data_IF_608807984632
#
_entry.id   IF_608807984632
#
_cell.length_a   1.000
_cell.length_b   1.000
_cell.length_c   1.000
_cell.angle_alpha   90.00
_cell.angle_beta   90.00
_cell.angle_gamma   90.00
#
_symmetry.space_group_name_H-M   'P 1'
#
loop_
_entity.id
_entity.type
_entity.pdbx_description
1 polymer ?
#
# COMPACT_ATOMS: atom_id res chain seq x y z
N UNK A 1 10.28 8.23 -39.67
CA UNK A 1 9.99 6.82 -38.80
C UNK A 1 8.49 7.08 -38.12
N UNK A 2 7.45 6.17 -38.62
CA UNK A 2 6.32 6.33 -37.77
C UNK A 2 5.98 5.55 -36.57
N UNK A 3 5.30 6.28 -35.76
CA UNK A 3 4.85 5.86 -34.00
C UNK A 3 3.41 4.94 -34.18
N UNK A 4 3.40 4.24 -33.72
CA UNK A 4 2.05 3.32 -33.40
C UNK A 4 1.53 3.85 -32.08
N UNK A 5 -0.18 4.21 -32.90
CA UNK A 5 -1.04 4.84 -32.09
C UNK A 5 -1.40 4.84 -30.53
N UNK A 6 -1.28 3.69 -30.33
CA UNK A 6 -1.61 3.64 -29.00
C UNK A 6 0.07 3.04 -27.74
N UNK A 7 1.04 2.88 -28.49
CA UNK A 7 2.35 2.98 -27.60
C UNK A 7 3.25 3.65 -28.03
N UNK A 8 2.92 4.40 -29.07
CA UNK A 8 4.27 4.82 -29.63
C UNK A 8 5.40 4.65 -30.01
N UNK A 9 5.37 3.26 -30.17
CA UNK A 9 6.75 2.48 -30.79
C UNK A 9 7.04 3.19 -31.86
N UNK A 10 8.23 3.09 -32.41
CA UNK A 10 9.34 3.31 -33.39
C UNK A 10 9.08 2.13 -34.71
N UNK A 11 8.31 2.76 -36.05
CA UNK A 11 7.95 1.67 -36.74
C UNK A 11 8.42 2.30 -38.30
N UNK A 12 9.15 1.20 -39.15
CA UNK A 12 9.34 1.52 -40.19
C UNK A 12 8.53 2.23 -40.58
N UNK A 13 8.70 2.96 -41.78
CA UNK A 13 7.40 4.07 -42.91
C UNK A 13 8.43 4.00 -44.39
N UNK A 14 7.55 4.10 -44.82
CA UNK A 14 8.10 4.46 -46.50
C UNK A 14 9.47 5.28 -46.75
N UNK A 15 9.53 5.57 -45.86
CA UNK A 15 10.52 6.75 -46.15
C UNK A 15 12.56 6.07 -45.16
N UNK A 16 12.20 4.62 -44.72
CA UNK A 16 13.09 4.38 -44.23
C UNK A 16 13.83 3.36 -45.39
N UNK A 17 15.30 3.47 -45.29
CA UNK A 17 15.75 3.30 -45.80
C UNK A 17 15.60 1.73 -45.92
N UNK A 18 15.88 0.78 -46.81
CA UNK A 18 16.09 -0.87 -47.12
C UNK A 18 16.96 -1.23 -46.35
N UNK A 19 18.29 -0.95 -46.45
CA UNK A 19 19.60 -1.44 -45.38
C UNK A 19 19.30 -1.39 -44.15
N UNK A 20 18.21 -0.68 -43.35
CA UNK A 20 18.49 -0.45 -41.98
C UNK A 20 16.75 -1.59 -41.72
N UNK A 21 16.02 -1.88 -42.85
CA UNK A 21 14.76 -2.54 -42.09
C UNK A 21 14.94 -3.96 -41.03
N UNK A 22 16.13 -4.77 -41.20
CA UNK A 22 16.39 -5.33 -40.37
C UNK A 22 16.70 -5.30 -38.88
N UNK A 23 17.41 -3.80 -38.74
CA UNK A 23 17.39 -3.54 -37.34
C UNK A 23 16.15 -2.81 -37.12
N UNK A 24 15.34 -1.76 -37.96
CA UNK A 24 14.02 -1.61 -37.37
C UNK A 24 12.98 -2.55 -37.00
N UNK A 25 13.02 -3.21 -37.51
CA UNK A 25 12.62 -4.63 -36.95
C UNK A 25 12.39 -5.20 -35.95
N UNK A 26 14.10 -5.60 -35.47
CA UNK A 26 14.65 -5.95 -34.23
C UNK A 26 14.12 -4.91 -33.16
N UNK A 27 14.15 -3.22 -33.40
CA UNK A 27 13.94 -2.60 -31.96
C UNK A 27 12.62 -2.74 -32.59
N UNK A 28 11.58 -2.63 -32.66
CA UNK A 28 10.23 -2.74 -32.90
C UNK A 28 9.56 -3.98 -31.85
N UNK A 29 10.43 -5.20 -32.64
CA UNK A 29 10.75 -6.77 -31.75
C UNK A 29 10.71 -6.51 -30.19
N UNK A 30 11.67 -5.87 -30.07
CA UNK A 30 12.14 -5.49 -28.45
C UNK A 30 11.55 -4.21 -27.40
N UNK A 31 10.63 -3.83 -28.26
CA UNK A 31 9.95 -2.88 -27.78
C UNK A 31 8.89 -3.41 -27.47
N UNK A 32 8.29 -4.10 -28.55
CA UNK A 32 7.14 -5.15 -28.32
C UNK A 32 6.97 -5.90 -27.12
N UNK A 33 8.31 -6.35 -27.28
CA UNK A 33 8.59 -7.95 -26.06
C UNK A 33 9.22 -7.15 -24.13
N UNK A 34 9.23 -5.77 -24.86
CA UNK A 34 9.41 -5.13 -23.23
C UNK A 34 8.02 -4.78 -22.60
N UNK A 35 7.31 -4.37 -23.73
CA UNK A 35 5.94 -3.74 -23.44
C UNK A 35 5.09 -4.88 -23.38
N UNK A 36 5.04 -6.35 -23.40
CA UNK A 36 4.31 -7.67 -23.20
C UNK A 36 5.32 -7.72 -22.07
N UNK A 37 6.11 -7.79 -21.72
CA UNK A 37 6.65 -8.26 -20.20
C UNK A 37 6.21 -7.26 -19.52
N UNK A 38 6.18 -5.78 -19.45
CA UNK A 38 5.57 -5.32 -18.48
C UNK A 38 4.53 -5.47 -18.23
N UNK A 39 3.52 -5.80 -19.05
CA UNK A 39 1.97 -6.11 -18.82
C UNK A 39 1.67 -7.40 -18.34
N UNK A 40 2.40 -8.44 -18.69
CA UNK A 40 1.95 -9.77 -18.33
C UNK A 40 2.27 -10.25 -17.22
N UNK A 41 4.25 -10.00 -17.08
CA UNK A 41 4.47 -10.20 -15.32
C UNK A 41 4.64 -8.80 -14.57
N UNK A 42 3.99 -7.62 -15.17
CA UNK A 42 4.82 -6.40 -14.73
C UNK A 42 3.48 -6.24 -13.79
N UNK A 43 1.81 -6.46 -14.26
CA UNK A 43 1.02 -6.70 -13.27
C UNK A 43 0.30 -7.15 -12.28
N UNK A 44 0.50 -8.40 -13.05
CA UNK A 44 -0.22 -9.50 -12.31
C UNK A 44 0.79 -9.96 -10.79
N UNK A 45 -0.34 -9.73 -9.87
CA UNK A 45 0.45 -9.68 -8.22
C UNK A 45 1.56 -8.86 -8.09
N UNK A 46 1.51 -7.89 -8.66
CA UNK A 46 2.61 -6.48 -7.73
C UNK A 46 1.67 -6.20 -6.25
N UNK A 47 0.72 -5.75 -6.59
CA UNK A 47 -0.19 -5.14 -5.29
C UNK A 47 -0.30 -6.42 -4.53
N UNK A 48 -0.35 -6.53 -3.09
CA UNK A 48 -0.33 -7.33 -2.05
C UNK A 48 -1.27 -6.76 -1.41
N UNK A 49 -2.09 -5.88 -1.42
CA UNK A 49 -2.75 -5.14 -0.11
C UNK A 49 -3.98 -5.95 -0.95
N UNK A 50 -4.81 -6.70 -0.29
CA UNK A 50 -6.22 -6.96 -0.43
C UNK A 50 -6.90 -6.11 0.36
N UNK A 51 -8.15 -6.29 -0.18
CA UNK A 51 -9.25 -5.12 0.27
C UNK A 51 -9.40 -3.92 0.58
N UNK A 52 -8.26 -3.09 -0.53
CA UNK A 52 -7.61 -1.82 0.32
C UNK A 52 -8.47 -0.73 -0.37
N UNK A 53 -9.87 -1.03 -0.68
CA UNK A 53 -10.85 -0.05 -1.24
C UNK A 53 -12.04 0.17 0.10
N UNK A 54 -11.95 -0.85 1.02
CA UNK A 54 -12.31 -1.09 2.22
C UNK A 54 -14.02 -1.92 2.07
N UNK A 55 -13.96 -2.46 0.58
CA UNK A 55 -15.67 -2.96 0.24
C UNK A 55 -16.02 -4.22 0.95
N UNK A 56 -15.33 -5.10 1.80
CA UNK A 56 -15.50 -6.65 2.18
C UNK A 56 -15.06 -6.12 3.85
N UNK A 57 -16.21 -6.23 5.03
CA UNK A 57 -16.71 -6.20 6.08
C UNK A 57 -17.69 -7.52 6.79
N UNK A 58 -16.74 -8.80 6.62
CA UNK A 58 -17.59 -9.95 7.16
C UNK A 58 -18.16 -9.91 8.99
N UNK A 59 -17.52 -9.22 9.86
CA UNK A 59 -17.74 -9.26 11.05
C UNK A 59 -18.43 -8.09 11.39
N UNK A 60 -19.21 -7.15 10.31
CA UNK A 60 -19.74 -5.84 10.94
C UNK A 60 -18.75 -4.55 10.56
N UNK A 61 -20.14 -3.50 9.52
CA UNK A 61 -19.39 -2.17 9.39
C UNK A 61 -18.80 -1.14 9.96
N UNK A 62 -18.53 -1.53 11.71
CA UNK A 62 -18.71 -0.59 12.35
C UNK A 62 -18.03 -1.33 13.84
N UNK A 63 -16.96 -1.06 14.74
CA UNK A 63 -15.97 -1.23 15.36
C UNK A 63 -15.63 -0.21 16.67
N UNK A 64 -16.13 -0.24 17.43
CA UNK A 64 -15.31 0.36 18.57
C UNK A 64 -14.10 0.02 20.06
N UNK A 65 -13.26 0.54 19.54
CA UNK A 65 -12.20 0.01 20.34
C UNK A 65 -12.07 0.78 21.46
N UNK A 66 -11.80 -0.45 22.79
CA UNK A 66 -11.14 0.69 23.92
C UNK A 66 -10.48 -0.33 24.31
N UNK A 67 -9.58 -0.72 24.14
CA UNK A 67 -8.71 -2.10 23.99
C UNK A 67 -7.35 -2.34 23.97
N UNK A 68 -6.49 -1.93 24.46
CA UNK A 68 -4.66 -2.35 24.03
C UNK A 68 -4.49 -3.92 23.50
N UNK A 69 -5.06 -3.83 22.60
CA UNK A 69 -4.68 -5.42 21.74
C UNK A 69 -4.85 -4.62 19.99
N UNK A 70 -4.53 -5.95 19.67
CA UNK A 70 -4.58 -6.21 18.21
C UNK A 70 -6.38 -6.89 17.91
N UNK A 71 -6.99 -5.96 17.08
CA UNK A 71 -8.55 -5.95 16.77
C UNK A 71 -8.13 -6.45 15.07
N UNK A 72 -9.13 -7.43 14.36
CA UNK A 72 -9.71 -7.23 12.78
C UNK A 72 -10.68 -7.06 12.64
N UNK A 73 -10.88 -5.87 11.83
CA UNK A 73 -11.65 -4.79 11.09
C UNK A 73 -12.25 -5.20 10.10
N UNK A 74 -12.04 -4.35 8.70
CA UNK A 74 -12.37 -5.03 7.50
C UNK A 74 -11.46 -6.05 7.46
N UNK A 75 -12.19 -6.91 5.99
CA UNK A 75 -11.40 -8.29 5.93
C UNK A 75 -9.79 -7.74 5.58
N UNK A 76 -9.02 -8.25 5.95
CA UNK A 76 -7.68 -8.49 5.91
C UNK A 76 -6.74 -7.54 6.59
N UNK A 77 -7.65 -6.58 7.32
CA UNK A 77 -7.12 -5.50 8.27
C UNK A 77 -6.86 -5.43 9.58
N UNK A 78 -6.36 -4.76 10.61
CA UNK A 78 -5.90 -5.06 11.68
C UNK A 78 -5.52 -3.98 12.48
N UNK A 79 -6.12 -3.58 13.50
CA UNK A 79 -5.33 -2.28 13.85
C UNK A 79 -4.89 -2.91 15.54
N UNK A 80 -3.58 -2.06 15.80
CA UNK A 80 -2.87 -2.22 17.19
C UNK A 80 -2.68 -1.41 17.92
N UNK A 81 -2.76 -1.16 19.33
CA UNK A 81 -2.52 -0.10 20.09
C UNK A 81 -1.98 -1.09 21.12
N UNK A 82 -1.00 0.23 22.15
CA UNK A 82 -0.86 -0.58 23.40
C UNK A 82 -1.52 0.18 24.62
N UNK A 83 -2.61 1.14 24.23
CA UNK A 83 -3.24 1.71 25.19
C UNK A 83 -4.56 1.40 25.23
N UNK A 84 -5.52 0.97 25.31
CA UNK A 84 -6.91 1.09 25.50
C UNK A 84 -7.85 2.78 26.21
N UNK A 85 -7.02 3.39 26.93
CA UNK A 85 -7.73 4.20 27.28
C UNK A 85 -8.57 5.67 26.29
N UNK A 86 -7.53 5.38 25.21
CA UNK A 86 -8.24 6.21 23.50
C UNK A 86 -8.85 5.06 22.60
N UNK A 87 -10.72 5.56 22.80
CA UNK A 87 -11.73 4.98 22.36
C UNK A 87 -11.32 5.25 21.12
N UNK A 88 -11.35 4.41 20.07
CA UNK A 88 -11.47 4.54 18.40
C UNK A 88 -12.34 3.73 18.36
N UNK A 89 -13.30 4.36 17.18
CA UNK A 89 -14.18 4.19 15.87
C UNK A 89 -13.77 3.86 14.57
N UNK A 90 -13.66 2.51 14.11
CA UNK A 90 -13.56 2.25 12.97
C UNK A 90 -14.99 1.73 12.55
N UNK A 91 -14.81 2.22 11.04
CA UNK A 91 -16.53 2.16 10.55
C UNK A 91 -15.84 2.48 8.56
N UNK A 92 -16.89 1.51 8.17
CA UNK A 92 -17.07 1.87 6.90
C UNK A 92 -17.95 2.67 6.68
N UNK A 93 -17.74 3.41 5.56
CA UNK A 93 -18.28 4.94 4.93
C UNK A 93 -18.24 4.98 3.47
N UNK A 94 -19.38 5.64 2.78
CA UNK A 94 -19.85 5.33 1.66
C UNK A 94 -19.64 6.87 0.80
N UNK A 95 -18.67 7.00 -0.33
CA UNK A 95 -18.43 8.08 -1.02
C UNK A 95 -19.89 8.39 -1.50
N UNK A 96 -20.11 9.88 -1.61
CA UNK A 96 -21.27 10.49 -2.60
C UNK A 96 -20.76 9.88 -3.97
N UNK A 97 -21.50 9.63 -4.65
CA UNK A 97 -21.15 9.50 -6.31
C UNK A 97 -20.61 10.69 -6.86
N UNK A 98 -19.65 10.61 -7.71
CA UNK A 98 -19.17 12.04 -8.22
C UNK A 98 -18.13 12.36 -7.44
N UNK A 99 -17.99 11.73 -5.73
CA UNK A 99 -16.54 12.59 -4.81
C UNK A 99 -15.75 12.13 -4.52
N UNK A 100 -15.53 10.45 -5.31
CA UNK A 100 -14.38 9.53 -4.81
C UNK A 100 -13.27 10.18 -5.51
N UNK A 101 -11.62 10.24 -4.81
CA UNK A 101 -10.71 11.17 -5.22
C UNK A 101 -9.76 10.10 -6.56
N UNK A 102 -10.35 9.17 -6.68
CA UNK A 102 -9.41 8.88 -7.68
C UNK A 102 -9.82 8.95 -9.37
N UNK A 103 -8.98 9.81 -9.78
CA UNK A 103 -9.67 10.51 -11.29
C UNK A 103 -9.08 9.02 -12.65
N UNK A 104 -10.53 8.50 -12.75
CA UNK A 104 -11.08 7.60 -13.82
C UNK A 104 -11.63 6.32 -12.91
N UNK A 105 -11.91 6.45 -11.80
CA UNK A 105 -12.08 4.97 -11.02
C UNK A 105 -13.27 5.89 -9.71
N UNK A 106 -14.37 5.31 -9.94
CA UNK A 106 -15.51 5.92 -8.87
C UNK A 106 -15.33 4.76 -7.47
N UNK A 107 -14.39 4.59 -6.79
CA UNK A 107 -14.76 4.42 -5.52
C UNK A 107 -16.10 4.57 -4.86
N UNK A 108 -16.08 3.42 -4.44
CA UNK A 108 -17.58 3.32 -3.06
C UNK A 108 -17.49 3.33 -1.39
N UNK A 109 -16.46 3.09 -0.95
CA UNK A 109 -16.02 2.61 0.15
C UNK A 109 -14.75 3.42 0.40
N UNK A 110 -14.61 4.11 1.96
CA UNK A 110 -13.50 4.64 2.30
C UNK A 110 -13.62 4.02 4.21
N UNK A 111 -12.60 3.80 4.64
CA UNK A 111 -13.09 3.10 6.29
C UNK A 111 -11.99 4.83 7.24
N UNK A 112 -13.13 5.59 8.13
CA UNK A 112 -12.90 6.16 8.78
C UNK A 112 -12.57 5.74 10.10
N UNK A 113 -11.66 6.74 10.25
CA UNK A 113 -11.17 5.95 11.54
C UNK A 113 -11.31 7.34 12.71
N UNK A 114 -12.08 7.59 13.96
CA UNK A 114 -12.45 8.71 14.58
C UNK A 114 -12.03 7.91 16.19
N UNK A 115 -11.63 9.10 16.73
CA UNK A 115 -11.15 9.16 18.01
C UNK A 115 -12.23 10.20 18.69
N UNK A 116 -12.37 9.33 20.01
CA UNK A 116 -13.52 10.02 20.85
C UNK A 116 -12.96 10.44 22.09
N UNK A 117 -11.98 10.07 22.44
CA UNK A 117 -10.84 10.50 23.50
C UNK A 117 -9.28 10.65 22.96
N UNK A 118 -8.51 11.66 23.47
CA UNK A 118 -7.12 11.50 23.50
C UNK A 118 -6.69 10.42 24.64
N UNK A 119 -5.41 9.88 24.41
CA UNK A 119 -4.81 8.95 25.80
C UNK A 119 -3.37 9.91 25.66
N UNK A 120 -3.25 10.29 27.06
CA UNK A 120 -1.15 10.28 27.47
C UNK A 120 -0.65 9.45 27.22
N UNK A 121 -1.15 8.00 26.92
CA UNK A 121 -0.48 6.94 27.68
C UNK A 121 0.04 6.28 26.63
N UNK A 122 -0.88 6.62 25.43
CA UNK A 122 -0.41 5.61 23.91
C UNK A 122 0.60 6.01 23.69
N UNK A 123 1.73 5.45 23.47
CA UNK A 123 2.76 5.40 22.27
C UNK A 123 2.74 4.98 20.99
N UNK A 124 2.21 4.11 20.69
CA UNK A 124 1.32 3.77 19.46
C UNK A 124 0.12 3.45 18.83
N UNK A 125 -0.33 3.24 17.87
CA UNK A 125 -1.81 3.12 17.47
C UNK A 125 -1.16 2.82 15.85
N UNK A 126 -1.34 1.70 15.14
CA UNK A 126 -1.53 1.60 13.89
C UNK A 126 -2.58 0.32 12.72
N UNK A 127 -3.23 0.76 11.56
CA UNK A 127 -4.06 0.63 11.14
C UNK A 127 -2.70 -0.51 9.99
N UNK A 128 -3.00 -1.34 9.59
CA UNK A 128 -2.22 -2.46 9.30
C UNK A 128 -2.36 -4.18 8.57
N UNK A 129 -1.85 -4.23 7.33
CA UNK A 129 -2.62 -5.55 6.95
C UNK A 129 -0.44 -6.10 7.13
N UNK A 130 -1.35 -7.76 7.22
CA UNK A 130 -0.06 -8.75 7.83
C UNK A 130 -0.48 -9.22 5.76
N UNK A 131 0.57 -9.35 5.24
CA UNK A 131 1.22 -10.17 4.18
C UNK A 131 1.98 -11.94 3.92
N UNK A 132 1.29 -12.60 3.97
CA UNK A 132 1.98 -13.73 4.32
C UNK A 132 2.94 -13.81 3.73
N UNK A 133 4.36 -14.64 4.64
CA UNK A 133 5.76 -14.90 4.78
C UNK A 133 6.91 -13.82 3.93
N UNK A 134 7.24 -13.54 4.95
CA UNK A 134 8.56 -12.68 4.87
C UNK A 134 9.51 -12.36 4.48
N UNK A 135 9.65 -13.30 3.14
CA UNK A 135 10.26 -13.14 1.77
C UNK A 135 9.31 -12.22 0.80
N UNK A 136 8.56 -12.02 0.81
CA UNK A 136 7.31 -11.14 0.21
C UNK A 136 8.59 -9.78 -0.05
N UNK A 137 8.58 -9.49 -1.15
CA UNK A 137 9.35 -7.97 -1.45
C UNK A 137 10.63 -8.12 -0.92
N UNK A 138 11.46 -9.26 -0.48
CA UNK A 138 12.62 -9.30 0.26
C UNK A 138 14.02 -8.67 -0.66
N UNK A 139 14.53 -7.61 -0.49
CA UNK A 139 15.96 -7.36 -1.54
C UNK A 139 14.81 -6.51 -2.58
N UNK A 140 13.69 -6.19 -2.22
CA UNK A 140 13.59 -5.24 -3.52
C UNK A 140 12.95 -3.70 -3.26
N UNK A 141 12.71 -2.81 -3.86
CA UNK A 141 12.35 -1.56 -3.50
C UNK A 141 10.91 -1.47 -3.90
N UNK A 142 9.67 -1.52 -3.04
CA UNK A 142 8.73 -1.52 -3.54
C UNK A 142 7.77 0.04 -3.28
N UNK A 143 6.80 0.61 -3.81
CA UNK A 143 6.15 1.48 -3.00
C UNK A 143 4.62 1.02 -2.67
N UNK A 144 4.33 2.24 -1.45
CA UNK A 144 3.34 2.43 -1.04
C UNK A 144 2.78 3.38 -0.68
N UNK A 145 1.21 3.36 -1.37
CA UNK A 145 0.36 4.28 -1.61
C UNK A 145 -0.82 4.54 -1.35
N UNK A 146 -1.70 5.58 -0.69
CA UNK A 146 -2.99 5.48 -0.08
C UNK A 146 -3.31 7.13 -0.11
N UNK A 147 -4.75 6.95 -0.48
CA UNK A 147 -5.56 8.20 0.18
C UNK A 147 -5.83 8.62 1.40
N UNK A 148 -5.67 9.52 1.65
CA UNK A 148 -6.31 10.06 3.05
C UNK A 148 -7.21 11.27 2.99
N UNK A 149 -7.54 11.55 4.33
CA UNK A 149 -7.76 12.94 4.48
C UNK A 149 -8.28 12.78 5.99
N UNK A 150 -8.50 13.96 6.63
CA UNK A 150 -8.71 14.22 8.08
C UNK A 150 -9.66 15.09 8.53
N UNK A 151 -10.69 15.04 9.37
CA UNK A 151 -11.47 15.74 9.84
C UNK A 151 -10.70 17.60 10.41
N UNK A 152 -9.74 17.65 10.47
CA UNK A 152 -8.68 19.10 10.73
C UNK A 152 -7.69 18.55 9.96
N UNK A 153 -6.64 19.74 10.09
CA UNK A 153 -5.34 19.37 9.59
C UNK A 153 -4.08 18.68 10.86
N UNK A 154 -3.69 17.71 10.48
CA UNK A 154 -3.40 16.44 11.93
C UNK A 154 -1.88 16.29 10.62
N UNK A 155 -0.82 15.64 11.65
CA UNK A 155 0.20 14.85 11.46
C UNK A 155 0.46 13.43 11.50
N UNK A 156 0.35 12.29 10.96
CA UNK A 156 -0.10 11.23 10.83
C UNK A 156 1.86 10.69 11.11
N UNK A 157 2.04 9.99 12.28
CA UNK A 157 3.35 9.62 12.94
C UNK A 157 4.37 9.27 11.91
N UNK A 158 4.19 8.35 11.20
CA UNK A 158 4.60 7.26 10.04
C UNK A 158 3.76 6.39 8.92
N UNK A 159 4.49 5.95 8.02
CA UNK A 159 4.58 4.53 7.66
C UNK A 159 5.75 3.91 7.96
N UNK A 160 5.44 2.35 7.90
CA UNK A 160 6.49 1.44 8.38
C UNK A 160 6.34 0.07 7.50
N UNK A 161 7.54 -0.83 7.51
CA UNK A 161 7.74 -2.32 7.06
C UNK A 161 7.91 -2.57 8.83
N UNK A 162 7.24 -4.13 8.51
CA UNK A 162 8.17 -4.53 9.83
C UNK A 162 8.19 -6.12 9.08
N UNK A 163 9.31 -6.84 8.80
CA UNK A 163 9.68 -7.96 8.67
C UNK A 163 9.69 -8.92 9.48
N UNK A 164 8.66 -9.67 9.80
CA UNK A 164 8.96 -10.97 11.38
C UNK A 164 8.90 -12.18 10.66
N UNK A 165 9.93 -12.49 11.52
CA UNK A 165 11.01 -13.87 10.63
C UNK A 165 10.32 -14.97 11.79
N UNK A 166 8.98 -14.89 12.19
CA UNK A 166 8.21 -15.76 12.99
C UNK A 166 8.34 -16.57 14.53
N UNK A 167 8.51 -17.56 14.78
CA UNK A 167 8.39 -18.70 16.26
C UNK A 167 9.41 -19.25 15.32
N UNK A 168 10.86 -19.63 15.97
CA UNK A 168 12.15 -19.68 16.27
C UNK A 168 13.23 -18.93 14.52
N UNK A 169 12.57 -17.61 14.21
CA UNK A 169 13.53 -17.42 13.82
C UNK A 169 13.84 -15.76 14.24
N UNK A 170 14.33 -15.41 13.04
CA UNK A 170 15.39 -14.39 13.48
C UNK A 170 14.72 -12.78 14.05
N UNK A 171 15.00 -11.82 14.78
CA UNK A 171 14.50 -10.86 15.10
C UNK A 171 14.51 -10.35 14.58
N UNK A 172 12.59 -9.76 14.62
CA UNK A 172 12.37 -8.76 13.12
C UNK A 172 12.85 -7.33 13.46
N UNK A 173 13.00 -7.26 11.82
CA UNK A 173 13.29 -5.73 11.21
C UNK A 173 11.95 -4.80 11.18
N UNK A 174 12.10 -3.80 12.16
CA UNK A 174 11.51 -2.05 11.30
C UNK A 174 11.96 -1.25 10.54
N UNK A 175 11.26 -0.91 9.31
CA UNK A 175 11.72 0.25 8.09
C UNK A 175 11.01 1.08 8.28
N UNK A 176 11.39 2.07 8.87
CA UNK A 176 10.54 3.26 8.65
C UNK A 176 10.23 3.99 6.96
N UNK A 177 9.23 3.95 6.70
CA UNK A 177 9.38 4.33 5.08
C UNK A 177 9.15 6.07 5.28
N UNK A 178 8.63 6.83 5.93
CA UNK A 178 8.67 7.94 6.43
C UNK A 178 7.95 8.60 7.70
N UNK A 179 8.19 9.67 7.90
CA UNK A 179 7.45 10.49 9.05
C UNK A 179 6.53 11.49 9.15
N UNK A 180 6.21 12.03 10.19
CA UNK A 180 5.83 13.02 10.04
C UNK A 180 4.51 13.68 8.79
N UNK A 181 3.67 12.80 8.52
CA UNK A 181 3.14 13.10 7.27
C UNK A 181 1.76 14.13 7.18
N UNK A 182 1.82 15.06 6.91
CA UNK A 182 0.98 16.13 7.32
C UNK A 182 -0.22 15.74 6.30
N UNK A 183 -1.63 15.68 7.43
CA UNK A 183 -2.82 15.54 6.21
C UNK A 183 -4.10 16.59 6.81
N UNK A 184 -4.58 16.82 5.45
CA UNK A 184 -5.11 18.05 5.26
C UNK A 184 -6.94 17.42 5.36
N UNK A 185 -7.76 18.70 5.78
CA UNK A 185 -9.12 18.09 5.08
C UNK A 185 -9.36 18.15 3.83
N UNK A 186 -8.53 18.47 2.58
CA UNK A 186 -8.96 17.61 1.80
C UNK A 186 -8.37 15.95 1.17
N UNK A 187 -9.01 15.12 0.44
CA UNK A 187 -8.42 13.56 0.32
C UNK A 187 -7.09 14.14 -0.68
N UNK A 188 -6.19 13.58 -0.36
CA UNK A 188 -4.62 13.63 -0.68
C UNK A 188 -4.14 12.24 -1.12
N UNK A 189 -3.65 12.22 -2.06
CA UNK A 189 -2.58 11.07 -2.39
C UNK A 189 -1.58 10.78 -1.93
N UNK A 190 -1.04 9.83 -1.04
CA UNK A 190 0.42 9.50 -0.37
C UNK A 190 1.00 8.73 -1.37
N UNK A 191 2.39 8.50 -1.34
CA UNK A 191 3.10 8.05 -2.15
C UNK A 191 4.87 7.99 -1.95
N UNK A 192 5.33 6.45 -1.13
CA UNK A 192 6.45 6.61 -0.59
C UNK A 192 7.01 5.00 -1.37
N UNK A 193 8.07 5.45 -1.74
CA UNK A 193 9.34 4.30 -2.42
C UNK A 193 10.24 3.77 -0.83
N UNK A 194 10.19 2.11 -0.75
CA UNK A 194 11.18 1.93 0.61
C UNK A 194 10.91 0.62 0.07
N UNK A 195 12.91 0.68 0.23
CA UNK A 195 13.99 -0.66 0.32
C UNK A 195 13.43 -1.88 1.13
N UNK A 196 12.85 -3.28 1.16
CA UNK A 196 12.45 -4.33 1.95
C UNK A 196 14.07 -4.94 2.07
N UNK A 197 14.72 -4.63 3.26
CA UNK A 197 16.16 -5.56 3.37
C UNK A 197 15.84 -6.76 3.06
N UNK A 198 17.31 -7.34 2.51
CA UNK A 198 17.05 -9.10 2.38
C UNK A 198 16.83 -9.57 3.20
N UNK A 199 16.47 -10.83 3.25
CA UNK A 199 16.20 -11.90 4.42
C UNK A 199 17.41 -13.03 3.86
N UNK A 200 18.81 -12.82 3.76
CA UNK A 200 20.15 -13.34 3.20
C UNK A 200 20.56 -13.35 4.55
N UNK A 201 21.11 -14.41 5.22
CA UNK A 201 22.01 -14.86 6.52
C UNK A 201 20.45 -14.62 7.40
N UNK A 202 19.09 -14.46 7.58
CA UNK A 202 18.75 -14.88 8.56
C UNK A 202 17.56 -16.06 8.50
N UNK A 203 17.15 -16.36 9.94
CA UNK A 203 16.25 -17.57 10.28
C UNK A 203 14.95 -17.26 9.83
N UNK A 204 14.12 -18.26 9.08
CA UNK A 204 12.95 -18.41 8.78
C UNK A 204 11.98 -19.41 9.50
N UNK A 205 11.58 -18.72 10.90
CA UNK A 205 10.45 -19.54 11.23
C UNK A 205 9.11 -19.58 10.75
N UNK A 206 8.18 -20.74 11.57
CA UNK A 206 7.00 -20.22 11.61
C UNK A 206 6.04 -19.13 11.55
N UNK A 207 5.31 -18.92 10.72
CA UNK A 207 4.18 -17.70 10.54
C UNK A 207 5.24 -16.21 10.57
N UNK A 208 6.42 -17.07 9.53
CA UNK A 208 6.63 -15.57 8.96
C UNK A 208 6.06 -14.84 8.36
N UNK A 209 6.15 -13.12 8.66
CA UNK A 209 4.92 -12.41 7.77
C UNK A 209 5.82 -10.96 7.71
N UNK A 210 5.54 -10.30 6.51
CA UNK A 210 5.47 -8.69 6.03
C UNK A 210 4.49 -7.99 6.50
N UNK A 211 4.60 -7.09 7.44
CA UNK A 211 2.96 -6.52 7.89
C UNK A 211 3.92 -4.73 7.55
N UNK A 212 2.57 -4.16 6.60
CA UNK A 212 2.48 -2.54 6.50
C UNK A 212 1.78 -1.73 7.90
N UNK A 213 2.60 -0.87 8.37
CA UNK A 213 1.67 -0.41 9.12
C UNK A 213 1.72 1.47 8.98
N UNK A 214 0.07 1.86 9.02
CA UNK A 214 -0.10 2.81 8.99
C UNK A 214 -0.06 3.53 10.09
N UNK A 215 0.76 4.65 10.89
CA UNK A 215 0.46 5.15 12.38
C UNK A 215 -0.16 6.36 12.61
N UNK A 216 -1.77 5.97 13.34
CA UNK A 216 -2.48 7.25 13.41
C UNK A 216 -2.00 8.12 14.28
N UNK A 217 -2.71 9.11 14.44
CA UNK A 217 -2.15 10.23 15.60
C UNK A 217 -2.35 9.42 16.85
N UNK A 218 -1.49 9.51 17.90
CA UNK A 218 -2.15 9.15 19.17
C UNK A 218 -3.13 10.16 20.33
N UNK A 219 -2.70 11.25 19.45
CA UNK A 219 -3.33 12.17 20.48
C UNK A 219 -4.40 12.69 19.45
N UNK A 220 -5.51 13.14 20.42
CA UNK A 220 -6.62 14.79 19.40
C UNK A 220 -5.58 15.95 18.91
#
# INVERSE_FOLDING_TARGET
>A
MALSPNYGWAEPDNSSLVKNGAQDIRALGDAIDTSVWNVGYGQAGKNKIINGDFGIWQRGTSFQLNLASSVALADRWQYLCDDGANIKTFSQQTFTPGTAPVAGYEGTYFMRIASATASATETYSLFTQYIENVRTFAGQTITISFWAKAAANTTMPSVAIRQNFGSGGSTAVDTSVTTNIAVTTSWQRFSYSVAVPSVSGKTIGANSYLRIGLFNPTQA
#
